data_IF_485733544513
#
_entry.id   IF_485733544513
#
_cell.length_a   1.000
_cell.length_b   1.000
_cell.length_c   1.000
_cell.angle_alpha   90.00
_cell.angle_beta   90.00
_cell.angle_gamma   90.00
#
_symmetry.space_group_name_H-M   'P 1'
#
loop_
_entity.id
_entity.type
_entity.pdbx_description
1 polymer ?
#
# COMPACT_ATOMS: atom_id res chain seq x y z
N UNK A 1 18.17 18.31 10.90
CA UNK A 1 17.24 18.96 10.52
C UNK A 1 16.18 17.65 10.41
N UNK A 2 15.34 17.71 12.10
CA UNK A 2 14.58 16.57 12.46
C UNK A 2 13.31 16.47 11.68
N UNK A 3 12.94 15.34 11.41
CA UNK A 3 12.02 15.34 10.31
C UNK A 3 10.25 15.05 11.42
N UNK A 4 9.44 15.89 11.39
CA UNK A 4 8.07 15.99 11.42
C UNK A 4 7.51 14.58 12.00
N UNK A 5 7.39 14.28 11.11
CA UNK A 5 7.08 12.39 10.85
C UNK A 5 7.63 11.98 12.46
N UNK A 6 9.12 11.81 12.18
CA UNK A 6 10.03 10.62 13.26
C UNK A 6 9.49 11.55 14.99
N UNK A 7 9.19 12.61 14.76
CA UNK A 7 9.70 13.00 16.47
C UNK A 7 7.99 12.91 16.36
N UNK A 8 7.11 13.16 15.56
CA UNK A 8 5.50 12.85 16.56
C UNK A 8 5.35 11.20 16.40
N UNK A 9 6.33 10.07 16.70
CA UNK A 9 6.28 8.87 16.68
C UNK A 9 7.07 8.47 17.96
N UNK A 10 8.30 9.13 18.06
CA UNK A 10 9.55 8.55 18.97
C UNK A 10 9.42 8.21 20.32
N UNK A 11 8.45 9.18 20.87
CA UNK A 11 8.09 9.12 22.02
C UNK A 11 6.30 8.28 22.64
N UNK A 12 5.55 8.46 21.72
CA UNK A 12 4.50 8.03 21.99
C UNK A 12 3.76 6.44 21.96
N UNK A 13 3.05 6.05 22.57
CA UNK A 13 2.80 5.01 22.75
C UNK A 13 1.92 4.28 21.33
N UNK A 14 2.24 2.92 21.26
CA UNK A 14 2.05 2.38 19.98
C UNK A 14 0.02 2.63 19.85
N UNK A 15 -0.17 2.47 20.28
CA UNK A 15 -1.62 2.44 21.06
C UNK A 15 -2.92 3.61 20.61
N UNK A 16 -1.52 4.93 20.62
CA UNK A 16 -1.58 6.38 20.65
C UNK A 16 -1.26 6.86 18.99
N UNK A 17 -0.92 5.88 18.09
CA UNK A 17 -0.32 6.22 16.74
C UNK A 17 -1.16 6.50 15.79
N UNK A 18 -2.43 5.67 15.97
CA UNK A 18 -3.81 6.11 15.40
C UNK A 18 -4.28 7.14 14.79
N UNK A 19 -4.74 7.92 16.07
CA UNK A 19 -5.00 9.44 15.78
C UNK A 19 -3.57 10.29 15.09
N UNK A 20 -2.39 10.21 15.45
CA UNK A 20 -1.34 10.92 14.50
C UNK A 20 -1.15 10.90 13.05
N UNK A 21 -1.64 9.73 12.91
CA UNK A 21 -1.60 9.05 11.51
C UNK A 21 -2.80 9.79 11.04
N UNK A 22 -3.85 9.95 11.55
CA UNK A 22 -5.29 10.73 11.11
C UNK A 22 -4.94 12.03 10.80
N UNK A 23 -4.28 12.38 11.66
CA UNK A 23 -3.71 14.10 11.62
C UNK A 23 -2.73 14.41 10.58
N UNK A 24 -2.08 13.88 10.26
CA UNK A 24 -0.95 14.03 8.89
C UNK A 24 -1.98 13.93 7.65
N UNK A 25 -2.76 12.92 7.33
CA UNK A 25 -3.69 13.21 6.52
C UNK A 25 -4.36 13.96 6.60
N UNK A 26 -5.36 14.73 7.41
CA UNK A 26 -5.49 16.12 7.57
C UNK A 26 -5.60 17.32 7.11
N UNK A 27 -3.97 16.91 7.97
CA UNK A 27 -2.96 18.32 7.47
C UNK A 27 -2.78 18.08 5.71
N UNK A 28 -2.79 17.45 5.43
CA UNK A 28 -2.13 17.00 4.17
C UNK A 28 -0.54 16.75 4.05
N UNK A 29 -0.16 16.27 4.88
CA UNK A 29 1.38 16.07 5.28
C UNK A 29 1.40 14.72 4.97
N UNK A 30 1.70 14.45 3.79
CA UNK A 30 2.03 13.18 3.31
C UNK A 30 3.47 12.85 2.83
N UNK A 31 4.39 12.60 3.33
CA UNK A 31 6.19 12.71 2.62
C UNK A 31 5.78 11.50 2.37
N UNK A 32 5.33 10.71 2.82
CA UNK A 32 5.59 8.95 2.45
C UNK A 32 4.97 8.52 1.46
N UNK A 33 3.42 9.72 0.86
CA UNK A 33 2.95 9.27 -0.11
C UNK A 33 3.69 9.05 -1.55
N UNK A 34 4.17 8.72 -2.85
CA UNK A 34 4.62 8.79 -3.86
C UNK A 34 4.06 9.12 -5.00
N UNK A 35 2.24 9.74 -4.49
CA UNK A 35 1.13 10.14 -5.60
C UNK A 35 0.73 8.73 -6.86
N UNK A 36 1.40 7.76 -6.60
CA UNK A 36 1.14 6.69 -7.41
C UNK A 36 1.69 5.38 -7.22
N UNK A 37 1.36 4.33 -7.73
CA UNK A 37 1.47 2.57 -7.21
C UNK A 37 3.32 2.15 -7.50
N UNK A 38 3.50 1.66 -6.25
CA UNK A 38 4.82 1.61 -6.65
C UNK A 38 5.75 0.38 -7.89
N UNK A 39 6.58 1.47 -8.66
CA UNK A 39 6.88 1.08 -9.81
C UNK A 39 7.74 -0.34 -9.84
N UNK A 40 8.66 -0.65 -8.19
CA UNK A 40 8.93 -1.96 -8.46
C UNK A 40 8.05 -3.07 -8.10
N UNK A 41 6.99 -2.31 -7.44
CA UNK A 41 5.92 -3.50 -7.40
C UNK A 41 4.88 -3.84 -8.46
N UNK A 42 4.87 -2.71 -9.51
CA UNK A 42 4.36 -3.37 -10.82
C UNK A 42 5.35 -3.91 -11.58
N UNK A 43 6.90 -4.11 -11.45
CA UNK A 43 7.56 -4.45 -12.42
C UNK A 43 7.71 -6.07 -11.61
N UNK A 44 7.61 -6.16 -10.34
CA UNK A 44 8.03 -7.07 -10.22
C UNK A 44 6.55 -8.58 -10.35
N UNK A 45 5.43 -7.77 -10.28
CA UNK A 45 4.07 -8.65 -10.41
C UNK A 45 3.88 -9.18 -12.24
N UNK A 46 4.52 -8.06 -13.11
CA UNK A 46 4.55 -8.34 -14.46
C UNK A 46 5.85 -8.68 -14.79
N UNK A 47 6.80 -8.81 -14.50
CA UNK A 47 7.84 -9.39 -15.45
C UNK A 47 8.98 -10.71 -14.71
N UNK A 48 8.66 -10.84 -13.33
CA UNK A 48 8.82 -12.26 -12.35
C UNK A 48 7.62 -13.08 -12.19
N UNK A 49 6.87 -13.94 -13.13
CA UNK A 49 5.93 -14.30 -12.98
C UNK A 49 6.03 -15.61 -12.37
N UNK A 50 7.48 -16.54 -12.31
CA UNK A 50 7.83 -16.98 -11.52
C UNK A 50 8.50 -17.09 -9.81
N UNK A 51 8.43 -15.72 -9.45
CA UNK A 51 8.31 -15.29 -8.02
C UNK A 51 7.02 -14.67 -7.81
N UNK A 52 6.04 -14.26 -8.41
CA UNK A 52 4.80 -14.09 -8.14
C UNK A 52 3.69 -14.66 -9.44
N UNK A 53 3.30 -15.97 -9.26
CA UNK A 53 2.06 -16.09 -9.96
C UNK A 53 1.03 -15.03 -10.72
N UNK A 54 0.80 -14.88 -11.99
CA UNK A 54 -0.24 -13.90 -12.25
C UNK A 54 -1.50 -14.51 -11.99
N UNK A 55 -2.44 -13.86 -11.80
CA UNK A 55 -3.94 -13.74 -11.33
C UNK A 55 -4.32 -14.67 -12.99
N UNK A 56 -5.22 -16.00 -12.64
CA UNK A 56 -5.19 -16.32 -13.74
C UNK A 56 -6.75 -15.80 -14.41
N UNK A 57 -6.53 -16.04 -16.26
CA UNK A 57 -7.16 -15.02 -17.08
C UNK A 57 -8.99 -15.50 -16.82
N UNK A 58 -9.23 -17.23 -16.70
CA UNK A 58 -10.48 -17.76 -16.33
C UNK A 58 -11.45 -17.01 -15.08
N UNK A 59 -12.55 -16.51 -15.85
CA UNK A 59 -13.65 -15.94 -15.04
C UNK A 59 -13.90 -17.26 -13.90
N UNK A 60 -13.82 -18.59 -14.14
CA UNK A 60 -14.40 -19.01 -13.51
C UNK A 60 -13.31 -19.56 -12.34
N UNK A 61 -12.06 -19.35 -12.35
CA UNK A 61 -11.12 -19.54 -11.54
C UNK A 61 -10.92 -18.40 -10.09
N UNK A 62 -10.69 -19.30 -9.49
CA UNK A 62 -10.40 -17.85 -7.93
C UNK A 62 -9.60 -16.88 -8.43
N UNK A 63 -9.72 -16.58 -7.98
CA UNK A 63 -8.47 -15.00 -7.61
C UNK A 63 -7.60 -15.03 -6.79
N UNK A 64 -6.64 -15.03 -7.20
CA UNK A 64 -5.60 -14.46 -5.75
C UNK A 64 -6.11 -13.79 -4.83
N UNK A 65 -5.85 -13.80 -3.46
CA UNK A 65 -6.17 -12.79 -2.87
C UNK A 65 -5.17 -11.52 -2.08
N UNK A 66 -5.12 -10.44 -2.08
CA UNK A 66 -4.01 -9.46 -1.85
C UNK A 66 -4.59 -8.32 -0.72
N UNK A 67 -3.94 -8.21 0.44
CA UNK A 67 -3.62 -7.28 1.55
C UNK A 67 -2.66 -5.90 1.39
N UNK A 68 -2.97 -5.11 1.36
CA UNK A 68 -2.10 -4.06 1.47
C UNK A 68 -2.38 -3.31 2.97
N UNK A 69 -1.12 -4.01 3.97
CA UNK A 69 -1.54 -3.29 5.08
C UNK A 69 -0.97 -1.53 5.67
N UNK A 70 -1.97 -0.58 5.70
CA UNK A 70 -1.86 0.66 5.88
C UNK A 70 -1.67 1.09 4.55
N UNK A 71 -2.63 0.77 3.75
CA UNK A 71 -2.63 1.59 2.06
C UNK A 71 -2.48 2.67 1.91
N UNK A 72 -3.09 3.66 3.07
CA UNK A 72 -3.33 5.07 2.61
C UNK A 72 -4.21 5.44 1.74
N UNK A 73 -4.01 5.94 0.57
CA UNK A 73 -4.87 6.24 -0.66
C UNK A 73 -5.16 4.78 -1.51
N UNK A 74 -4.22 4.18 -1.53
CA UNK A 74 -4.85 2.65 -1.53
C UNK A 74 -4.21 2.57 -3.63
N UNK A 75 -2.92 3.15 -3.70
CA UNK A 75 -2.70 3.53 -5.04
C UNK A 75 -1.85 1.55 -5.16
N UNK A 76 -1.40 0.95 -4.18
CA UNK A 76 -1.04 -0.58 -5.15
C UNK A 76 -2.48 -1.43 -4.81
N UNK A 77 -3.30 -1.00 -3.85
CA UNK A 77 -4.13 -1.81 -3.62
C UNK A 77 -5.15 -1.67 -4.87
N UNK A 78 -5.19 -0.16 -5.75
CA UNK A 78 -5.85 -0.61 -6.67
C UNK A 78 -4.83 -1.06 -8.05
N UNK A 79 -3.87 -0.78 -8.14
CA UNK A 79 -2.82 -1.59 -9.11
C UNK A 79 -3.17 -3.23 -8.74
N UNK A 80 -3.41 -3.39 -7.80
CA UNK A 80 -3.39 -5.32 -7.93
C UNK A 80 -4.61 -5.69 -8.28
N UNK A 81 -5.96 -4.68 -7.69
CA UNK A 81 -7.13 -5.25 -8.80
C UNK A 81 -7.06 -5.17 -9.93
N UNK A 82 -6.62 -4.10 -10.39
CA UNK A 82 -6.16 -3.67 -11.67
C UNK A 82 -5.56 -5.09 -12.60
N UNK A 83 -4.57 -5.35 -12.05
CA UNK A 83 -3.96 -6.73 -12.52
C UNK A 83 -4.83 -7.98 -12.10
N UNK A 84 -6.00 -8.00 -11.91
CA UNK A 84 -7.22 -9.20 -11.31
C UNK A 84 -7.17 -9.78 -10.64
N UNK A 85 -6.96 -9.69 -9.06
CA UNK A 85 -6.38 -9.71 -7.72
C UNK A 85 -7.88 -9.49 -6.58
N UNK A 86 -8.11 -10.54 -5.75
CA UNK A 86 -8.84 -10.17 -5.06
C UNK A 86 -8.10 -9.07 -3.88
N UNK A 87 -8.72 -7.74 -3.96
CA UNK A 87 -8.04 -6.88 -2.96
C UNK A 87 -9.14 -7.05 -1.49
N UNK A 88 -8.37 -7.19 -0.34
CA UNK A 88 -8.91 -6.67 1.18
C UNK A 88 -8.75 -5.70 1.66
#
# INVERSE_FOLDING_TARGET
MENKLSNAFADTPLSSHGPKWSSFWEEKYTPWDRGGPSAALLDLLTTRPELVPPPPLSSTAKKPTALVPGCGKGHDALLLAALGYDVL
#
